data_IF_185271394306
#
_entry.id   IF_185271394306
#
_cell.length_a   1.000
_cell.length_b   1.000
_cell.length_c   1.000
_cell.angle_alpha   90.00
_cell.angle_beta   90.00
_cell.angle_gamma   90.00
#
_symmetry.space_group_name_H-M   'P 1'
#
loop_
_entity.id
_entity.type
_entity.pdbx_description
1 polymer ?
#
# COMPACT_ATOMS: atom_id res chain seq x y z
N UNK A 1 -5.71 22.97 -35.60
CA UNK A 1 -4.88 21.35 -35.36
C UNK A 1 -4.94 21.00 -33.83
N UNK A 2 -5.84 20.11 -33.35
CA UNK A 2 -5.76 19.83 -32.07
C UNK A 2 -4.95 18.60 -31.81
N UNK A 3 -3.91 18.45 -31.54
CA UNK A 3 -3.00 17.40 -30.88
C UNK A 3 -3.96 16.46 -30.29
N UNK A 4 -3.93 15.24 -30.93
CA UNK A 4 -4.83 13.75 -30.36
C UNK A 4 -4.56 13.86 -28.76
N UNK A 5 -5.51 14.35 -27.93
CA UNK A 5 -5.19 13.37 -26.61
C UNK A 5 -4.52 12.76 -26.55
N UNK A 6 -3.10 12.57 -26.02
CA UNK A 6 -2.26 11.02 -25.52
C UNK A 6 -3.32 10.39 -24.37
N UNK A 7 -3.45 9.38 -24.34
CA UNK A 7 -4.63 8.87 -23.71
C UNK A 7 -3.16 8.08 -22.66
N UNK A 8 -3.39 8.87 -21.36
CA UNK A 8 -2.70 9.29 -20.06
C UNK A 8 -2.92 8.03 -19.82
N UNK A 9 -3.99 7.04 -20.09
CA UNK A 9 -4.20 6.06 -19.24
C UNK A 9 -3.18 4.37 -19.72
N UNK A 10 -2.50 4.80 -21.06
CA UNK A 10 -1.77 4.05 -21.85
C UNK A 10 -1.00 4.00 -21.34
N UNK A 11 0.03 5.53 -21.04
CA UNK A 11 1.22 5.85 -20.71
C UNK A 11 1.35 5.78 -19.35
N UNK A 12 0.32 5.61 -18.69
CA UNK A 12 0.42 5.66 -16.87
C UNK A 12 0.30 4.27 -16.71
N UNK A 13 0.08 2.94 -17.48
CA UNK A 13 -0.34 1.65 -17.74
C UNK A 13 1.41 1.08 -18.15
N UNK A 14 2.04 1.68 -18.88
CA UNK A 14 3.69 1.65 -19.24
C UNK A 14 4.38 2.10 -18.04
N UNK A 15 4.45 3.26 -17.53
CA UNK A 15 4.90 4.10 -16.61
C UNK A 15 5.47 3.33 -15.31
N UNK A 16 4.02 2.57 -14.50
CA UNK A 16 4.17 2.50 -13.21
C UNK A 16 4.83 1.36 -12.84
N UNK A 17 5.01 0.35 -14.09
CA UNK A 17 5.53 -0.86 -13.19
C UNK A 17 7.33 -0.77 -12.78
N UNK A 18 7.23 0.20 -12.20
CA UNK A 18 8.61 1.02 -11.51
C UNK A 18 8.38 0.90 -9.93
N UNK A 19 7.11 0.88 -9.69
CA UNK A 19 6.65 0.88 -8.27
C UNK A 19 6.03 0.02 -7.50
N UNK A 20 7.01 -0.23 -6.14
CA UNK A 20 6.25 -1.71 -5.27
C UNK A 20 5.76 -1.08 -4.93
N UNK A 21 4.13 -0.79 -4.73
CA UNK A 21 3.42 -0.54 -3.04
C UNK A 21 3.54 -1.24 -1.89
N UNK A 22 3.29 -0.45 -1.10
CA UNK A 22 3.43 -1.09 0.25
C UNK A 22 2.32 -0.07 1.18
N UNK A 23 1.57 -0.88 1.95
CA UNK A 23 0.74 -0.32 2.76
C UNK A 23 1.21 -0.94 4.23
N UNK A 24 1.42 -0.53 5.12
CA UNK A 24 1.99 0.05 6.28
C UNK A 24 0.64 -0.27 7.26
N UNK A 25 0.51 -0.97 8.23
CA UNK A 25 -0.47 -0.70 9.10
C UNK A 25 -0.18 -0.98 10.89
N UNK A 26 0.82 -0.60 10.98
CA UNK A 26 2.08 -0.71 12.06
C UNK A 26 1.49 0.48 13.08
N UNK A 27 1.35 1.49 12.24
CA UNK A 27 1.11 2.96 12.62
C UNK A 27 -0.28 3.26 13.50
N UNK A 28 -1.19 2.23 13.25
CA UNK A 28 -2.74 2.57 13.14
C UNK A 28 -3.35 2.08 14.35
N UNK A 29 -2.28 1.79 15.61
CA UNK A 29 -2.81 1.33 16.76
C UNK A 29 -3.58 2.38 17.71
N UNK A 30 -4.65 2.38 17.85
CA UNK A 30 -5.13 2.97 19.16
C UNK A 30 -6.04 4.01 18.67
N UNK A 31 -5.92 4.27 17.28
CA UNK A 31 -6.80 5.21 16.70
C UNK A 31 -8.52 4.46 16.80
N UNK A 32 -9.55 5.28 16.73
CA UNK A 32 -10.50 5.05 17.14
C UNK A 32 -11.41 3.53 17.82
N UNK A 33 -10.87 3.65 19.00
CA UNK A 33 -11.14 2.23 19.77
C UNK A 33 -12.37 1.45 19.89
N UNK A 34 -13.28 2.40 19.31
CA UNK A 34 -14.63 1.82 19.11
C UNK A 34 -14.80 1.07 18.35
N UNK A 35 -14.20 1.49 17.10
CA UNK A 35 -14.50 0.13 15.59
C UNK A 35 -13.25 -0.42 15.71
N UNK A 36 -12.03 0.11 16.02
CA UNK A 36 -10.41 -1.28 16.22
C UNK A 36 -10.74 -1.90 17.17
N UNK A 37 -11.58 -2.19 18.42
CA UNK A 37 -11.46 -3.00 19.18
C UNK A 37 -11.06 -4.78 18.48
N UNK A 38 -11.84 -5.19 17.66
CA UNK A 38 -11.55 -6.37 17.05
C UNK A 38 -11.22 -6.77 15.92
N UNK A 39 -10.49 -5.72 15.53
CA UNK A 39 -10.10 -5.43 13.77
C UNK A 39 -9.00 -4.00 13.77
N UNK A 40 -8.24 -4.59 12.87
CA UNK A 40 -7.55 -2.71 12.03
C UNK A 40 -8.35 -1.65 11.92
N UNK A 41 -7.62 -0.37 11.74
CA UNK A 41 -8.42 0.20 10.80
C UNK A 41 -9.04 0.10 9.81
N UNK A 42 -7.47 -0.52 8.58
CA UNK A 42 -7.96 -0.38 7.79
C UNK A 42 -8.95 -1.18 7.20
N UNK A 43 -9.59 -2.60 8.22
CA UNK A 43 -10.30 -3.50 7.94
C UNK A 43 -11.84 -2.88 8.29
N UNK A 44 -11.99 -1.54 8.76
CA UNK A 44 -13.32 -0.67 9.46
C UNK A 44 -14.18 -0.49 7.98
N UNK A 45 -15.33 -0.69 7.97
CA UNK A 45 -15.81 -0.90 7.10
C UNK A 45 -16.63 0.90 6.71
N UNK A 46 -16.47 1.27 5.36
CA UNK A 46 -17.07 2.59 5.24
C UNK A 46 -17.63 2.78 3.95
N UNK A 47 -18.83 3.77 3.87
CA UNK A 47 -19.48 4.11 2.64
C UNK A 47 -20.38 2.90 2.31
N UNK A 48 -20.45 1.90 3.38
CA UNK A 48 -21.89 0.50 3.51
C UNK A 48 -20.63 -0.32 3.12
N UNK A 49 -20.52 -1.61 1.59
CA UNK A 49 -19.72 -2.21 1.68
C UNK A 49 -18.17 -2.26 1.20
N UNK A 50 -17.76 -1.24 1.23
CA UNK A 50 -16.38 -1.17 1.16
C UNK A 50 -15.82 -1.10 2.89
N UNK A 51 -14.36 -0.87 2.87
CA UNK A 51 -13.59 -0.82 4.05
C UNK A 51 -11.92 0.64 3.77
N UNK A 52 -11.58 1.11 4.36
CA UNK A 52 -10.80 2.05 4.65
C UNK A 52 -9.70 1.62 3.45
N UNK A 53 -9.15 0.45 3.39
CA UNK A 53 -7.77 -0.13 2.69
C UNK A 53 -8.24 -0.20 1.11
N UNK A 54 -9.74 -0.78 0.56
CA UNK A 54 -10.49 -0.06 -0.47
C UNK A 54 -9.64 0.95 -1.28
N UNK A 55 -9.80 1.81 -0.61
CA UNK A 55 -9.50 3.25 -1.17
C UNK A 55 -8.12 3.23 -1.82
N UNK A 56 -7.23 2.67 -0.60
CA UNK A 56 -5.49 3.01 -1.13
C UNK A 56 -5.28 1.85 -2.00
N UNK A 57 -5.79 1.03 -2.28
CA UNK A 57 -5.40 -0.67 -2.95
C UNK A 57 -5.77 -0.03 -4.42
N UNK A 58 -6.95 0.62 -4.42
CA UNK A 58 -8.04 1.44 -5.59
C UNK A 58 -6.94 2.24 -6.01
N UNK A 59 -6.35 3.30 -5.39
CA UNK A 59 -5.71 4.38 -5.96
C UNK A 59 -4.25 3.76 -6.36
N UNK A 60 -3.86 2.89 -5.90
CA UNK A 60 -2.66 2.26 -6.30
C UNK A 60 -2.84 0.95 -7.48
N UNK A 61 -3.76 0.89 -7.84
CA UNK A 61 -3.98 -0.12 -8.79
C UNK A 61 -4.43 0.52 -10.11
N UNK A 62 -5.20 1.83 -9.72
CA UNK A 62 -5.53 2.50 -11.10
C UNK A 62 -4.48 3.39 -11.59
N UNK A 63 -3.67 3.35 -10.98
CA UNK A 63 -2.12 3.72 -11.64
C UNK A 63 -0.71 3.10 -12.07
N UNK A 64 -1.13 1.59 -12.01
CA UNK A 64 -0.63 0.91 -12.71
C UNK A 64 0.06 -0.23 -11.70
N UNK A 65 0.55 0.17 -9.81
CA UNK A 65 1.05 -0.60 -9.41
C UNK A 65 0.74 -2.12 -9.26
N UNK A 66 0.97 -3.02 -9.81
CA UNK A 66 0.29 -4.38 -9.67
C UNK A 66 0.98 -5.39 -8.75
N UNK A 67 1.75 -5.20 -7.99
CA UNK A 67 2.80 -5.49 -7.07
C UNK A 67 2.51 -4.93 -5.89
N UNK A 68 1.97 -5.39 -4.63
CA UNK A 68 1.49 -4.50 -3.12
C UNK A 68 1.95 -5.68 -1.84
N UNK A 69 2.39 -5.07 -1.30
CA UNK A 69 2.62 -5.67 0.19
C UNK A 69 2.23 -4.96 1.43
N UNK A 70 1.24 -5.68 1.88
CA UNK A 70 0.29 -5.22 3.15
C UNK A 70 1.16 -6.16 4.29
N UNK A 71 1.34 -4.88 4.96
CA UNK A 71 2.06 -5.19 6.34
C UNK A 71 1.51 -5.15 7.91
N UNK A 72 1.12 -6.27 8.56
CA UNK A 72 0.13 -5.74 9.41
C UNK A 72 0.93 -6.38 10.77
N UNK A 73 -0.09 -5.74 12.15
CA UNK A 73 0.44 -5.87 13.08
C UNK A 73 -0.78 -6.80 13.56
N UNK A 74 -1.44 -6.67 14.68
CA UNK A 74 -2.73 -7.42 15.03
C UNK A 74 -4.06 -7.29 14.45
N UNK A 75 -4.77 -7.93 15.06
CA UNK A 75 -6.62 -8.41 14.28
C UNK A 75 -6.50 -8.21 13.09
N UNK A 76 -5.69 -9.05 12.10
CA UNK A 76 -5.63 -8.74 10.79
C UNK A 76 -6.44 -10.18 9.67
N UNK A 77 -6.93 -10.78 10.78
CA UNK A 77 -7.99 -11.44 10.11
C UNK A 77 -9.16 -11.20 9.56
N UNK A 78 -9.97 -10.46 9.66
CA UNK A 78 -11.16 -9.78 9.28
C UNK A 78 -10.46 -9.00 7.71
N UNK A 79 -9.36 -8.60 7.88
CA UNK A 79 -8.84 -8.18 6.81
C UNK A 79 -8.54 -8.95 5.83
N UNK A 80 -7.69 -10.26 5.95
CA UNK A 80 -7.42 -10.98 5.22
C UNK A 80 -8.90 -11.72 4.94
N UNK A 81 -9.57 -12.25 5.32
CA UNK A 81 -11.12 -12.17 5.01
C UNK A 81 -11.75 -11.48 3.66
N UNK A 82 -11.23 -10.25 4.00
CA UNK A 82 -12.10 -9.47 2.94
C UNK A 82 -11.11 -9.30 1.64
N UNK A 83 -10.02 -9.24 1.95
CA UNK A 83 -9.12 -8.95 0.89
C UNK A 83 -8.96 -10.22 -0.19
N UNK A 84 -9.14 -11.76 0.64
CA UNK A 84 -8.67 -13.03 -0.34
C UNK A 84 -7.98 -12.94 -1.05
N UNK A 85 -7.72 -13.52 -2.04
CA UNK A 85 -6.31 -13.45 -3.03
C UNK A 85 -5.94 -11.94 -4.05
N UNK A 86 -7.12 -10.93 -4.24
CA UNK A 86 -7.23 -9.80 -4.23
C UNK A 86 -7.73 -9.76 -5.35
N UNK A 87 -8.46 -10.49 -5.64
CA UNK A 87 -9.11 -10.74 -7.30
C UNK A 87 -9.81 -9.43 -7.68
N UNK A 88 -10.51 -8.78 -6.74
CA UNK A 88 -11.10 -7.52 -7.28
C UNK A 88 -10.54 -6.59 -7.37
N UNK A 89 -9.10 -6.49 -7.05
CA UNK A 89 -8.02 -5.58 -7.58
C UNK A 89 -7.54 -6.34 -8.72
N UNK A 90 -7.38 -7.21 -9.69
CA UNK A 90 -6.97 -7.77 -10.54
C UNK A 90 -5.34 -8.06 -9.63
N UNK A 91 -5.24 -8.28 -8.29
CA UNK A 91 -4.14 -8.71 -7.49
C UNK A 91 -3.64 -10.18 -7.42
N UNK A 92 -4.72 -11.03 -8.21
CA UNK A 92 -4.53 -12.57 -8.18
C UNK A 92 -3.67 -12.86 -9.30
N UNK A 93 -2.43 -12.62 -9.66
CA UNK A 93 -1.64 -12.76 -10.45
C UNK A 93 -0.22 -13.58 -9.95
N UNK A 94 0.19 -14.72 -11.02
CA UNK A 94 1.18 -15.42 -10.88
C UNK A 94 2.51 -14.56 -10.77
N UNK A 95 2.58 -13.34 -11.12
CA UNK A 95 3.96 -12.18 -10.88
C UNK A 95 3.28 -11.05 -10.37
N UNK A 96 3.74 -10.46 -9.70
CA UNK A 96 3.84 -9.20 -8.45
C UNK A 96 2.11 -9.95 -7.88
N UNK A 97 1.11 -8.84 -7.89
CA UNK A 97 0.05 -9.27 -7.32
C UNK A 97 -0.14 -9.00 -5.21
N UNK A 98 -1.08 -9.40 -5.00
CA UNK A 98 -1.45 -8.88 -3.42
C UNK A 98 -0.50 -9.92 -2.26
N UNK A 99 0.12 -9.27 -1.32
CA UNK A 99 1.12 -10.12 -0.44
C UNK A 99 0.66 -9.46 0.94
N UNK A 100 -0.06 -10.80 1.75
CA UNK A 100 0.22 -10.10 3.26
C UNK A 100 1.46 -10.62 3.84
N UNK A 101 1.67 -9.95 4.58
CA UNK A 101 2.80 -9.95 5.61
C UNK A 101 2.22 -9.82 6.99
N UNK A 102 1.85 -10.99 7.83
CA UNK A 102 1.49 -11.10 9.52
C UNK A 102 3.00 -10.44 10.35
N UNK A 103 2.45 -9.99 11.38
CA UNK A 103 3.45 -9.69 11.92
C UNK A 103 4.79 -10.61 12.41
N UNK A 104 5.71 -10.26 12.51
CA UNK A 104 7.20 -10.47 13.02
C UNK A 104 7.15 -10.86 14.01
N UNK A 105 7.34 -12.20 14.49
CA UNK A 105 7.22 -12.51 16.19
C UNK A 105 8.85 -12.89 16.50
N UNK A 106 9.28 -12.31 17.77
CA UNK A 106 10.31 -12.59 18.46
C UNK A 106 10.75 -13.84 18.56
N UNK A 107 11.43 -15.05 19.49
CA UNK A 107 11.12 -16.43 19.58
C UNK A 107 10.63 -16.56 20.77
N UNK A 108 10.61 -15.75 21.89
CA UNK A 108 9.30 -15.30 22.81
C UNK A 108 8.60 -15.20 22.40
N UNK A 109 7.83 -14.85 21.21
CA UNK A 109 6.10 -15.20 20.81
C UNK A 109 5.71 -13.41 21.20
N UNK A 110 6.39 -12.84 21.17
CA UNK A 110 6.33 -10.94 21.31
C UNK A 110 6.42 -10.64 19.83
N UNK A 111 5.50 -9.84 19.09
CA UNK A 111 5.76 -8.89 18.12
C UNK A 111 7.03 -8.30 18.22
N UNK A 112 7.58 -7.99 16.86
CA UNK A 112 8.54 -7.10 16.97
C UNK A 112 8.01 -5.82 16.93
N UNK A 113 8.62 -4.80 17.48
CA UNK A 113 8.03 -3.73 17.88
C UNK A 113 8.58 -2.52 16.44
N UNK A 114 8.17 -1.81 15.67
CA UNK A 114 8.24 -0.67 14.70
C UNK A 114 8.64 -1.57 13.54
N UNK A 115 8.26 -0.38 12.52
CA UNK A 115 7.99 -0.67 11.12
C UNK A 115 9.91 -1.21 10.05
N UNK A 116 10.43 -1.13 10.36
CA UNK A 116 11.68 -1.20 10.12
C UNK A 116 11.88 -2.46 10.40
N UNK A 117 11.81 -3.46 11.70
CA UNK A 117 11.59 -4.68 11.94
C UNK A 117 11.05 -5.95 11.30
N UNK A 118 9.77 -4.94 11.27
CA UNK A 118 8.92 -5.82 10.40
C UNK A 118 9.43 -5.84 8.72
N UNK A 119 9.59 -4.53 8.32
CA UNK A 119 9.77 -4.92 6.70
C UNK A 119 11.55 -5.64 6.94
N UNK A 120 12.66 -5.49 7.74
CA UNK A 120 13.40 -6.26 7.82
C UNK A 120 13.21 -7.78 7.82
N UNK A 121 12.46 -8.38 8.32
CA UNK A 121 12.05 -9.84 8.31
C UNK A 121 11.30 -10.33 7.13
N UNK A 122 10.70 -9.43 6.48
CA UNK A 122 10.17 -9.62 5.64
C UNK A 122 10.67 -9.21 4.29
N UNK A 123 12.41 -8.90 4.11
CA UNK A 123 13.17 -8.39 3.23
C UNK A 123 13.12 -9.08 1.92
N UNK A 124 12.50 -10.37 1.69
CA UNK A 124 13.13 -11.02 0.71
C UNK A 124 11.34 -10.40 -0.10
N UNK A 125 10.38 -9.87 0.45
CA UNK A 125 9.57 -9.18 -0.60
C UNK A 125 10.77 -7.98 -1.64
N UNK A 126 10.77 -7.37 -0.99
CA UNK A 126 11.68 -5.60 -1.24
C UNK A 126 12.87 -6.58 -2.63
N UNK A 127 13.86 -7.28 -1.85
CA UNK A 127 14.87 -7.80 -2.85
C UNK A 127 14.76 -8.64 -3.94
N UNK A 128 13.31 -9.28 -3.82
CA UNK A 128 12.82 -10.33 -5.10
C UNK A 128 12.02 -9.31 -6.04
N UNK A 129 11.52 -8.39 -5.44
CA UNK A 129 10.73 -7.17 -6.48
C UNK A 129 11.87 -6.55 -7.18
N UNK A 130 11.05 -6.73 -9.03
CA UNK A 130 11.69 -5.74 -10.02
C UNK A 130 11.64 -4.55 -10.14
N UNK A 131 10.91 -4.04 -8.97
CA UNK A 131 10.71 -2.81 -9.34
C UNK A 131 11.71 -1.54 -8.31
N UNK A 132 12.23 -0.52 -8.73
CA UNK A 132 13.34 0.07 -8.31
C UNK A 132 12.88 1.25 -7.44
N UNK A 133 11.70 1.18 -7.10
CA UNK A 133 11.19 1.95 -6.12
C UNK A 133 9.86 1.87 -5.20
N UNK A 134 9.82 1.70 -4.41
CA UNK A 134 9.16 1.56 -3.42
C UNK A 134 8.11 2.70 -2.75
N UNK A 135 7.13 2.61 -2.99
CA UNK A 135 5.99 3.88 -1.75
C UNK A 135 5.26 3.17 -1.13
N UNK A 136 5.44 3.96 0.23
CA UNK A 136 4.61 3.47 1.55
C UNK A 136 3.52 4.34 2.02
N UNK A 137 2.94 3.40 1.96
CA UNK A 137 1.57 4.21 2.81
C UNK A 137 0.92 3.45 3.76
N UNK A 138 -0.45 3.95 4.83
CA UNK A 138 -1.19 3.82 5.32
C UNK A 138 -2.16 3.61 4.78
N UNK A 139 -3.22 3.48 5.56
CA UNK A 139 -4.96 3.13 5.18
C UNK A 139 -6.43 3.75 5.94
N UNK A 140 -5.17 4.65 7.06
CA UNK A 140 -6.00 5.83 7.94
C UNK A 140 -6.03 7.36 6.97
N UNK A 141 -5.87 7.42 5.86
CA UNK A 141 -5.96 8.47 5.20
C UNK A 141 -6.71 8.24 3.67
N UNK A 142 -7.47 9.06 3.48
CA UNK A 142 -8.64 8.76 2.44
C UNK A 142 -7.84 10.02 1.15
N UNK A 143 -7.12 9.45 0.33
CA UNK A 143 -6.44 10.22 -0.41
C UNK A 143 -6.50 9.75 -1.80
N UNK A 144 -6.09 10.85 -3.15
CA UNK A 144 -6.12 10.48 -4.35
C UNK A 144 -4.69 11.02 -4.56
N UNK A 145 -3.76 10.77 -4.84
CA UNK A 145 -2.34 10.69 -4.75
C UNK A 145 -1.95 10.23 -6.38
N UNK A 146 -1.30 11.08 -6.87
CA UNK A 146 -0.97 11.15 -8.17
C UNK A 146 0.25 10.22 -7.54
N UNK A 147 1.12 9.07 -8.20
CA UNK A 147 2.28 8.56 -7.57
C UNK A 147 3.05 8.44 -8.23
N UNK A 148 2.59 8.83 -10.14
CA UNK A 148 3.69 8.88 -10.78
C UNK A 148 4.36 9.68 -10.92
N UNK A 149 3.32 11.50 -10.57
CA UNK A 149 3.82 13.03 -10.01
C UNK A 149 4.79 13.06 -9.32
N UNK A 150 4.71 12.14 -8.30
CA UNK A 150 5.54 11.89 -7.06
C UNK A 150 7.30 11.13 -7.72
N UNK A 151 6.73 9.97 -8.46
CA UNK A 151 7.83 9.64 -8.74
C UNK A 151 9.07 10.44 -9.82
N UNK A 152 8.30 11.31 -10.52
CA UNK A 152 9.11 12.03 -11.19
C UNK A 152 9.51 13.08 -10.60
N UNK A 153 9.03 13.27 -9.34
CA UNK A 153 9.63 14.56 -8.63
C UNK A 153 10.94 13.86 -8.27
N UNK A 154 10.51 12.80 -7.38
CA UNK A 154 11.48 11.94 -7.21
C UNK A 154 13.37 11.85 -7.90
N UNK A 155 12.80 11.17 -8.90
CA UNK A 155 13.84 11.03 -9.90
C UNK A 155 14.46 12.72 -9.85
N UNK A 156 13.81 13.30 -10.67
CA UNK A 156 14.09 14.99 -10.92
C UNK A 156 14.65 15.79 -9.73
N UNK A 157 14.70 15.26 -8.64
CA UNK A 157 15.62 15.72 -7.18
C UNK A 157 16.12 15.09 -7.21
N UNK A 158 16.89 14.04 -7.77
CA UNK A 158 18.06 12.78 -7.56
C UNK A 158 17.76 12.05 -5.92
N UNK A 159 16.43 12.06 -5.45
CA UNK A 159 16.46 12.22 -3.86
C UNK A 159 16.57 10.48 -2.95
N UNK A 160 16.75 10.24 -2.11
CA UNK A 160 17.15 9.00 -1.83
C UNK A 160 15.61 8.74 -0.94
N UNK A 161 14.73 9.86 -0.45
CA UNK A 161 13.41 9.73 -0.08
C UNK A 161 12.81 10.81 -0.36
N UNK A 162 11.18 10.66 -0.78
CA UNK A 162 10.24 11.78 -0.81
C UNK A 162 9.19 11.46 -0.12
N UNK A 163 8.56 13.14 0.81
CA UNK A 163 7.79 12.43 1.57
C UNK A 163 6.54 13.70 1.05
N UNK A 164 5.25 13.30 0.54
CA UNK A 164 3.99 13.80 0.70
C UNK A 164 3.82 14.31 1.93
N UNK A 165 3.31 15.22 1.95
CA UNK A 165 2.63 15.72 2.98
C UNK A 165 1.55 17.01 2.71
N UNK A 166 1.00 17.32 3.92
CA UNK A 166 -0.33 18.43 3.73
C UNK A 166 0.25 19.67 4.62
N UNK A 167 0.50 20.82 4.34
CA UNK A 167 0.37 21.53 5.56
C UNK A 167 -0.99 22.24 6.10
N UNK A 168 -1.18 22.20 7.13
CA UNK A 168 -2.19 22.63 8.02
C UNK A 168 -1.79 23.99 7.96
N UNK A 169 -2.62 24.78 7.67
CA UNK A 169 -2.78 26.52 8.28
C UNK A 169 -3.56 26.48 9.62
#
# INVERSE_FOLDING_TARGET
VLEPKKDRRKEALLLTNDLLGVINLGTEEGLFPEFTGHRNLASVPFSGRYRLIDFTLTNMITQGINQVGIFTLDKYRSLMDHLGSGKEWDLDRSQGGLHIFPPALKPDGEAYLGDLANFSMHREHFVRSKQPYVVITGSNVLTTIDFQDMLDHHKSMGADITLAYTGHE
#
